data_IF_979252661118
#
_entry.id   IF_979252661118
#
_cell.length_a   1.000
_cell.length_b   1.000
_cell.length_c   1.000
_cell.angle_alpha   90.00
_cell.angle_beta   90.00
_cell.angle_gamma   90.00
#
_symmetry.space_group_name_H-M   'P 1'
#
loop_
_entity.id
_entity.type
_entity.pdbx_description
1 polymer ?
#
# COMPACT_ATOMS: atom_id res chain seq x y z
N UNK A 1 9.14 -14.99 30.31
CA UNK A 1 9.54 -15.48 29.03
C UNK A 1 7.75 -15.30 27.96
N UNK A 2 6.94 -14.71 28.80
CA UNK A 2 5.44 -14.03 28.22
C UNK A 2 4.90 -13.84 26.88
N UNK A 3 6.05 -12.92 26.44
CA UNK A 3 6.45 -11.50 25.85
C UNK A 3 6.66 -11.98 24.70
N UNK A 4 7.61 -13.11 24.61
CA UNK A 4 8.33 -13.55 22.89
C UNK A 4 6.79 -13.70 22.11
N UNK A 5 5.86 -14.23 22.45
CA UNK A 5 4.73 -14.74 21.81
C UNK A 5 3.78 -13.35 21.56
N UNK A 6 3.81 -12.47 22.65
CA UNK A 6 3.19 -11.21 22.12
C UNK A 6 3.85 -10.23 21.03
N UNK A 7 4.88 -10.16 20.68
CA UNK A 7 5.64 -9.34 20.33
C UNK A 7 5.36 -9.66 18.95
N UNK A 8 5.31 -11.25 17.76
CA UNK A 8 4.80 -10.99 16.58
C UNK A 8 3.23 -10.47 16.32
N UNK A 9 2.16 -11.05 17.09
CA UNK A 9 0.78 -10.54 17.41
C UNK A 9 1.08 -8.89 16.93
N UNK A 10 1.74 -8.03 18.02
CA UNK A 10 1.85 -6.77 17.94
C UNK A 10 2.49 -6.35 16.60
N UNK A 11 3.34 -6.36 16.45
CA UNK A 11 3.76 -6.37 14.91
C UNK A 11 2.63 -6.29 13.84
N UNK A 12 2.17 -7.21 13.90
CA UNK A 12 1.37 -7.61 12.54
C UNK A 12 -0.34 -6.49 12.99
N UNK A 13 -0.61 -6.34 14.52
CA UNK A 13 -1.27 -5.31 14.32
C UNK A 13 -0.68 -3.94 14.45
N UNK A 14 0.28 -3.40 14.42
CA UNK A 14 0.99 -2.39 14.34
C UNK A 14 1.22 -1.84 12.55
N UNK A 15 1.53 -2.70 11.66
CA UNK A 15 1.29 -2.97 10.44
C UNK A 15 0.01 -2.46 9.80
N UNK A 16 -1.02 -3.69 10.47
CA UNK A 16 -2.38 -3.26 10.13
C UNK A 16 -2.85 -1.68 10.34
N UNK A 17 -2.69 -1.24 11.82
CA UNK A 17 -3.00 0.24 11.80
C UNK A 17 -2.53 1.10 11.43
N UNK A 18 -1.58 1.07 10.86
CA UNK A 18 -0.79 2.51 10.61
C UNK A 18 -0.67 2.15 8.89
N UNK A 19 -1.11 0.99 8.12
CA UNK A 19 -1.49 1.04 6.89
C UNK A 19 -2.92 1.39 6.54
N UNK A 20 -4.08 1.09 7.10
CA UNK A 20 -4.94 1.91 7.63
C UNK A 20 -5.52 3.35 7.93
N UNK A 21 -4.54 3.75 8.97
CA UNK A 21 -4.62 5.11 9.45
C UNK A 21 -5.46 6.27 8.58
N UNK A 22 -4.23 6.23 7.31
CA UNK A 22 -4.15 7.02 6.24
C UNK A 22 -5.85 6.85 5.98
N UNK A 23 -6.99 6.09 5.84
CA UNK A 23 -8.31 6.16 5.23
C UNK A 23 -8.76 6.94 5.83
N UNK A 24 -8.39 7.27 7.27
CA UNK A 24 -9.25 8.48 8.43
C UNK A 24 -9.02 9.94 8.32
N UNK A 25 -7.89 9.94 7.54
CA UNK A 25 -7.37 11.11 7.43
C UNK A 25 -8.21 11.79 6.50
N UNK A 26 -8.54 13.28 6.76
CA UNK A 26 -9.15 14.40 6.23
C UNK A 26 -7.70 14.44 4.77
N UNK A 27 -7.84 14.76 3.46
CA UNK A 27 -7.07 14.59 2.39
C UNK A 27 -7.13 16.18 2.00
N UNK A 28 -5.99 16.44 1.45
CA UNK A 28 -5.87 17.78 0.57
C UNK A 28 -5.81 16.98 -0.95
N UNK A 29 -6.66 16.97 -1.72
CA UNK A 29 -6.18 16.80 -3.08
C UNK A 29 -5.25 17.41 -3.82
N UNK A 30 -4.61 16.32 -4.30
CA UNK A 30 -3.57 16.33 -5.22
C UNK A 30 -3.54 16.40 -6.30
N UNK A 31 -3.30 17.16 -7.27
CA UNK A 31 -3.20 16.78 -8.73
C UNK A 31 -2.69 15.50 -9.32
N UNK A 32 -1.55 14.88 -8.91
CA UNK A 32 -1.42 13.72 -9.31
C UNK A 32 -2.22 12.37 -8.76
N UNK A 33 -3.57 12.85 -7.84
CA UNK A 33 -3.97 11.84 -7.57
C UNK A 33 -4.76 11.06 -8.81
N UNK A 34 -5.39 12.06 -9.60
CA UNK A 34 -5.88 11.73 -10.75
C UNK A 34 -5.10 10.94 -11.65
N UNK A 35 -3.79 10.51 -11.70
CA UNK A 35 -3.19 9.56 -12.66
C UNK A 35 -3.39 8.20 -12.14
N UNK A 36 -3.60 8.20 -11.11
CA UNK A 36 -3.46 6.90 -10.35
C UNK A 36 -4.89 6.52 -10.82
N UNK A 37 -5.93 7.52 -10.41
CA UNK A 37 -7.70 7.06 -10.30
C UNK A 37 -7.70 6.71 -11.87
N UNK A 38 -7.50 8.06 -13.16
CA UNK A 38 -7.81 7.38 -13.90
C UNK A 38 -7.54 6.01 -14.95
N UNK A 39 -6.28 5.89 -14.56
CA UNK A 39 -5.62 4.72 -15.08
C UNK A 39 -6.47 3.75 -14.58
N UNK A 40 -6.49 3.13 -13.23
CA UNK A 40 -7.41 2.68 -12.64
C UNK A 40 -8.88 2.60 -12.87
N UNK A 41 -9.42 3.26 -13.21
CA UNK A 41 -10.66 3.53 -13.98
C UNK A 41 -10.58 2.93 -15.05
N UNK A 42 -10.01 3.53 -16.25
CA UNK A 42 -9.96 2.75 -17.95
C UNK A 42 -9.37 1.28 -17.57
N UNK A 43 -8.51 0.72 -16.98
CA UNK A 43 -8.34 -0.50 -16.47
C UNK A 43 -9.87 -1.72 -15.99
N UNK A 44 -10.20 -0.82 -15.02
CA UNK A 44 -11.50 -1.80 -14.57
C UNK A 44 -12.38 -1.90 -15.39
N UNK A 45 -12.91 -0.56 -16.16
CA UNK A 45 -14.00 -0.88 -17.52
C UNK A 45 -12.92 -1.81 -18.98
N UNK A 46 -12.34 -2.47 -18.73
CA UNK A 46 -11.35 -3.36 -19.67
C UNK A 46 -10.86 -2.92 -20.34
N UNK A 47 -10.25 -1.60 -20.73
CA UNK A 47 -9.52 -0.88 -21.79
C UNK A 47 -7.75 -1.53 -20.86
N UNK A 48 -7.11 -1.51 -22.13
CA UNK A 48 -5.53 -1.97 -21.83
C UNK A 48 -5.19 -1.00 -22.24
N UNK A 49 -3.63 -0.51 -21.16
CA UNK A 49 -2.54 -0.08 -21.25
C UNK A 49 -1.84 -0.23 -22.68
N UNK A 50 -1.56 0.76 -22.84
CA UNK A 50 -0.76 1.21 -24.51
C UNK A 50 -1.38 -0.03 -25.88
N UNK A 51 -2.85 -0.01 -25.55
CA UNK A 51 -3.36 -0.53 -26.78
C UNK A 51 -4.81 1.06 -27.11
N UNK A 52 -5.21 0.98 -25.87
CA UNK A 52 -6.07 1.68 -25.71
C UNK A 52 -6.14 3.55 -25.54
N UNK A 53 -5.14 2.97 -24.15
CA UNK A 53 -4.88 4.60 -23.89
C UNK A 53 -3.13 4.51 -23.60
N UNK A 54 -2.67 5.64 -23.90
CA UNK A 54 -1.02 5.67 -23.45
C UNK A 54 -0.99 6.39 -22.24
N UNK A 55 0.60 6.28 -21.27
CA UNK A 55 0.91 7.07 -20.39
C UNK A 55 2.44 6.72 -20.61
N UNK A 56 3.01 7.99 -19.95
CA UNK A 56 4.94 7.76 -20.61
C UNK A 56 5.35 6.99 -18.74
N UNK A 57 4.61 6.45 -17.67
CA UNK A 57 5.06 5.67 -16.78
C UNK A 57 4.29 4.18 -16.93
N UNK A 58 4.95 3.30 -16.27
CA UNK A 58 4.48 1.94 -16.40
C UNK A 58 2.99 1.62 -16.03
N UNK A 59 2.22 0.56 -16.08
CA UNK A 59 0.59 0.93 -16.19
C UNK A 59 0.28 -0.49 -14.50
N UNK A 60 1.43 -0.97 -14.16
CA UNK A 60 1.39 -2.00 -12.96
C UNK A 60 0.61 -1.74 -12.08
N UNK A 61 0.94 -0.56 -11.90
CA UNK A 61 0.26 0.31 -10.67
C UNK A 61 -1.05 0.48 -10.04
N UNK A 62 -1.72 0.41 -11.53
CA UNK A 62 -3.33 0.24 -11.64
C UNK A 62 -3.97 -0.73 -11.78
N UNK A 63 -3.39 -1.91 -11.37
CA UNK A 63 -4.09 -2.82 -11.56
C UNK A 63 -4.65 -3.04 -10.22
N UNK A 64 -3.48 -3.26 -9.18
CA UNK A 64 -4.65 -3.15 -7.70
C UNK A 64 -5.88 -2.17 -7.29
N UNK A 65 -5.88 -1.56 -7.80
CA UNK A 65 -6.55 -0.07 -8.13
C UNK A 65 -7.53 -0.65 -9.01
N UNK A 66 -7.81 -1.22 -9.68
CA UNK A 66 -8.68 -1.36 -10.95
C UNK A 66 -9.49 -2.51 -9.83
N UNK A 67 -8.65 -3.49 -9.68
CA UNK A 67 -9.64 -4.68 -8.95
C UNK A 67 -10.60 -3.85 -7.55
N UNK A 68 -9.84 -2.91 -7.12
CA UNK A 68 -10.55 -2.28 -5.94
C UNK A 68 -11.69 -1.96 -6.47
N UNK A 69 -11.77 -0.86 -7.59
CA UNK A 69 -12.54 -0.25 -7.94
C UNK A 69 -14.05 -1.67 -8.69
N UNK A 70 -13.54 -2.11 -8.96
CA UNK A 70 -14.55 -3.31 -9.10
C UNK A 70 -15.32 -4.09 -7.97
N UNK A 71 -14.65 -3.93 -7.07
CA UNK A 71 -14.88 -5.06 -5.92
C UNK A 71 -15.61 -3.38 -5.03
N UNK A 72 -15.36 -2.20 -4.69
CA UNK A 72 -15.66 -1.06 -3.47
C UNK A 72 -16.19 -0.07 -4.90
N UNK A 73 -16.49 -0.17 -5.63
CA UNK A 73 -16.75 0.87 -6.76
C UNK A 73 -15.89 2.04 -6.75
N UNK A 74 -15.73 3.13 -7.76
CA UNK A 74 -15.39 4.20 -8.90
C UNK A 74 -14.93 5.22 -7.57
N UNK A 75 -14.37 5.54 -6.58
CA UNK A 75 -14.33 6.17 -5.31
C UNK A 75 -13.13 6.42 -5.19
N UNK A 76 -12.83 7.97 -4.48
CA UNK A 76 -11.26 8.44 -4.74
C UNK A 76 -10.55 7.12 -2.93
N UNK A 77 -11.76 7.14 -2.19
CA UNK A 77 -11.78 6.42 -0.75
C UNK A 77 -11.04 5.34 -1.23
N UNK A 78 -11.60 4.55 -2.77
CA UNK A 78 -11.05 3.52 -2.88
C UNK A 78 -9.47 2.61 -3.16
N UNK A 79 -9.24 3.81 -3.89
CA UNK A 79 -7.38 3.97 -3.98
C UNK A 79 -6.71 3.78 -2.40
N UNK A 80 -7.24 4.68 -1.17
CA UNK A 80 -6.69 4.79 -0.42
C UNK A 80 -6.96 2.98 0.20
N UNK A 81 -7.87 2.48 0.33
CA UNK A 81 -7.80 1.20 0.52
C UNK A 81 -7.28 0.06 -0.29
N UNK A 82 -6.94 0.56 -1.39
CA UNK A 82 -5.92 -0.37 -2.24
C UNK A 82 -4.47 0.06 -1.93
N UNK A 83 -4.18 1.28 -1.26
CA UNK A 83 -2.78 1.19 -0.70
C UNK A 83 -2.61 0.74 0.32
N UNK A 84 -3.80 1.22 1.34
CA UNK A 84 -3.72 0.31 2.32
C UNK A 84 -3.47 -1.43 2.38
N UNK A 85 -3.81 -1.82 1.37
CA UNK A 85 -3.74 -3.08 1.17
C UNK A 85 -1.86 -3.70 0.81
N UNK A 86 -1.71 -2.55 -0.64
CA UNK A 86 -0.40 -2.72 -0.67
C UNK A 86 0.77 -2.25 0.35
N UNK A 87 0.20 -1.54 1.36
CA UNK A 87 1.22 -1.19 2.51
C UNK A 87 1.22 -2.57 3.58
N UNK A 88 -0.04 -3.02 3.62
CA UNK A 88 0.34 -4.60 4.73
C UNK A 88 1.21 -5.13 4.03
N UNK A 89 0.88 -5.68 2.68
CA UNK A 89 1.66 -6.48 2.18
C UNK A 89 3.43 -6.28 2.47
N UNK A 90 3.24 -5.33 2.03
CA UNK A 90 4.91 -4.70 1.90
C UNK A 90 5.61 -4.67 3.03
N UNK A 91 4.82 -4.22 4.19
CA UNK A 91 5.09 -4.00 5.82
C UNK A 91 5.06 -5.49 6.40
N UNK A 92 4.67 -6.25 5.65
CA UNK A 92 4.38 -8.19 6.14
C UNK A 92 5.92 -8.54 5.69
N UNK A 93 5.49 -8.49 3.93
CA UNK A 93 7.32 -9.32 3.39
C UNK A 93 8.23 -8.46 4.20
N UNK A 94 8.31 -7.37 4.55
CA UNK A 94 9.65 -6.75 4.76
C UNK A 94 9.77 -7.44 6.75
N UNK A 95 8.96 -7.64 7.31
CA UNK A 95 8.87 -7.77 8.67
C UNK A 95 9.52 -9.47 8.37
N UNK A 96 9.24 -10.12 7.25
CA UNK A 96 9.20 -11.71 6.84
C UNK A 96 11.09 -11.72 6.79
N UNK A 97 11.49 -10.83 5.40
CA UNK A 97 13.12 -10.47 5.37
C UNK A 97 13.66 -10.27 6.54
N UNK A 98 13.31 -9.59 7.45
CA UNK A 98 13.82 -9.00 8.93
C UNK A 98 14.40 -10.44 9.81
N UNK A 99 13.36 -11.67 9.73
CA UNK A 99 13.29 -12.43 10.30
C UNK A 99 14.02 -13.42 9.75
N UNK A 100 14.02 -13.37 8.29
CA UNK A 100 14.94 -14.38 7.81
C UNK A 100 16.49 -14.31 8.02
N UNK A 101 16.68 -12.72 7.84
CA UNK A 101 17.86 -12.24 8.12
C UNK A 101 18.59 -12.45 9.25
N UNK A 102 17.51 -13.06 10.58
CA UNK A 102 18.00 -12.84 12.02
C UNK A 102 18.09 -11.82 13.11
N UNK A 103 17.18 -11.02 12.18
CA UNK A 103 17.66 -9.79 13.08
C UNK A 103 17.10 -9.61 14.39
N UNK A 104 17.87 -9.10 15.68
CA UNK A 104 17.18 -8.96 17.41
C UNK A 104 15.89 -8.47 16.88
N UNK A 105 14.58 -9.45 18.05
CA UNK A 105 13.43 -9.28 17.68
C UNK A 105 13.14 -8.06 18.19
N UNK A 106 13.57 -6.56 18.78
CA UNK A 106 13.56 -5.59 19.13
C UNK A 106 13.70 -4.25 18.12
N UNK A 107 14.58 -4.73 17.59
CA UNK A 107 15.45 -4.00 16.44
C UNK A 107 14.70 -4.34 15.01
N UNK A 108 14.05 -5.88 14.95
CA UNK A 108 12.89 -5.80 14.13
C UNK A 108 11.66 -4.80 14.02
N UNK A 109 10.95 -4.98 15.53
CA UNK A 109 10.19 -4.59 15.80
C UNK A 109 10.17 -2.76 15.33
N UNK A 110 11.44 -2.71 16.04
CA UNK A 110 11.61 -0.89 15.55
C UNK A 110 11.70 -0.81 14.27
N UNK A 111 12.67 -1.72 13.44
CA UNK A 111 12.68 -1.59 12.35
C UNK A 111 11.10 -1.23 11.36
N UNK A 112 10.48 -2.33 11.47
CA UNK A 112 9.21 -2.64 11.06
C UNK A 112 8.23 -1.35 10.94
N UNK A 113 7.88 -0.73 12.27
CA UNK A 113 7.35 0.20 13.01
C UNK A 113 8.18 1.47 11.94
N UNK A 114 9.48 1.88 12.20
CA UNK A 114 9.79 3.03 11.31
C UNK A 114 9.50 2.80 9.71
N UNK A 115 9.79 1.58 9.28
CA UNK A 115 8.87 1.58 7.68
C UNK A 115 7.97 1.85 7.45
N UNK A 116 6.97 1.24 8.42
CA UNK A 116 5.46 1.21 8.50
C UNK A 116 5.06 3.30 8.54
N UNK A 117 5.76 3.66 9.24
CA UNK A 117 5.68 5.07 9.54
C UNK A 117 5.66 5.80 8.28
N UNK A 118 7.00 5.67 7.53
CA UNK A 118 7.82 6.43 6.67
C UNK A 118 7.00 6.18 5.69
N UNK A 119 7.10 4.41 5.33
CA UNK A 119 5.93 4.16 3.72
C UNK A 119 4.24 4.62 3.86
N UNK A 120 3.69 4.16 4.82
CA UNK A 120 2.24 4.68 5.22
C UNK A 120 1.76 5.95 4.95
N UNK A 121 2.71 6.62 5.55
CA UNK A 121 2.18 8.53 5.81
C UNK A 121 2.56 9.31 4.51
N UNK A 122 3.28 8.87 3.64
CA UNK A 122 3.70 9.28 2.35
C UNK A 122 3.03 8.88 1.35
N UNK A 123 1.98 7.34 1.25
CA UNK A 123 1.56 6.68 0.25
C UNK A 123 0.44 6.46 0.21
N UNK A 124 -0.80 7.93 0.08
CA UNK A 124 -1.92 7.69 0.32
C UNK A 124 -2.46 7.18 -0.87
N UNK A 125 -2.10 6.91 -2.21
CA UNK A 125 -2.53 6.16 -3.32
C UNK A 125 -1.54 5.48 -4.06
N UNK A 126 -1.80 4.01 -4.83
CA UNK A 126 -0.86 3.94 -5.70
C UNK A 126 -0.05 4.65 -6.54
N UNK A 127 0.89 4.73 -6.64
CA UNK A 127 2.01 5.43 -7.55
C UNK A 127 3.46 4.64 -8.13
N UNK A 128 3.40 4.82 -9.69
CA UNK A 128 4.60 3.72 -10.10
C UNK A 128 5.43 3.79 -9.52
N UNK A 129 6.58 4.78 -8.73
CA UNK A 129 7.69 5.33 -7.84
C UNK A 129 7.67 3.73 -6.84
N UNK A 130 6.03 4.18 -6.08
CA UNK A 130 6.04 3.44 -4.86
C UNK A 130 5.47 1.84 -4.93
N UNK A 131 4.99 1.28 -6.11
CA UNK A 131 4.72 -0.24 -6.58
C UNK A 131 6.00 -0.82 -6.99
N UNK A 132 6.41 -0.44 -7.06
CA UNK A 132 8.53 -1.32 -8.12
C UNK A 132 8.65 -1.90 -6.58
N UNK A 133 8.44 -1.55 -5.07
CA UNK A 133 9.07 -2.13 -3.77
C UNK A 133 8.57 -2.81 -3.17
N UNK A 134 7.14 -3.08 -3.68
CA UNK A 134 6.11 -4.30 -3.43
C UNK A 134 6.37 -5.51 -4.25
#
# INVERSE_FOLDING_TARGET
MTYKKFLPILEIIIIVVLAVFPIMLTMPYRAYVYLSWEGAYRLSEGQLPFRDFGLPVGGMYWVVPAIFFKIFGVQVITLLKAQAFLNILSGLAFRSILKTVGVNPVVAVTSVLLYCISYSFQNFWPWYNHSVFV
#
